data_IF_619013125818
#
_entry.id   IF_619013125818
#
_cell.length_a   1.000
_cell.length_b   1.000
_cell.length_c   1.000
_cell.angle_alpha   90.00
_cell.angle_beta   90.00
_cell.angle_gamma   90.00
#
_symmetry.space_group_name_H-M   'P 1'
#
loop_
_entity.id
_entity.type
_entity.pdbx_description
1 polymer ?
#
# COMPACT_ATOMS: atom_id res chain seq x y z
N UNK A 1 5.48 -25.00 -14.28
CA UNK A 1 4.25 -24.97 -15.06
C UNK A 1 2.92 -24.74 -14.11
N UNK A 2 2.78 -23.40 -14.34
CA UNK A 2 1.34 -22.87 -13.15
C UNK A 2 0.12 -22.84 -13.90
N UNK A 3 -0.59 -23.64 -12.95
CA UNK A 3 -1.69 -23.73 -13.16
C UNK A 3 -2.83 -23.13 -12.60
N UNK A 4 -3.59 -22.25 -14.06
CA UNK A 4 -4.29 -21.22 -12.87
C UNK A 4 -5.44 -21.87 -13.33
N UNK A 5 -6.16 -21.30 -12.09
CA UNK A 5 -7.13 -21.68 -11.38
C UNK A 5 -8.68 -20.90 -12.24
N UNK A 6 -9.02 -20.85 -12.86
CA UNK A 6 -10.31 -19.65 -13.54
C UNK A 6 -11.99 -20.75 -12.63
N UNK A 7 -12.13 -19.89 -11.53
CA UNK A 7 -13.36 -20.16 -10.65
C UNK A 7 -14.74 -19.07 -11.30
N UNK A 8 -15.77 -19.28 -11.95
CA UNK A 8 -17.15 -19.01 -12.03
C UNK A 8 -17.83 -18.43 -10.95
N UNK A 9 -17.99 -17.08 -10.40
CA UNK A 9 -18.86 -16.63 -9.11
C UNK A 9 -19.61 -16.49 -9.97
N UNK A 10 -20.85 -16.33 -10.13
CA UNK A 10 -22.70 -15.74 -10.54
C UNK A 10 -22.49 -14.85 -9.59
N UNK A 11 -22.39 -13.11 -10.27
CA UNK A 11 -23.07 -12.69 -9.50
C UNK A 11 -24.85 -12.04 -9.98
N UNK A 12 -25.65 -12.51 -8.63
CA UNK A 12 -26.76 -12.53 -9.24
C UNK A 12 -27.34 -10.59 -9.24
N UNK A 13 -26.97 -9.97 -9.27
CA UNK A 13 -27.14 -8.50 -9.84
C UNK A 13 -26.67 -7.78 -11.10
N UNK A 14 -25.55 -8.25 -12.01
CA UNK A 14 -24.71 -7.55 -12.98
C UNK A 14 -24.50 -8.57 -13.82
N UNK A 15 -25.21 -8.19 -15.12
CA UNK A 15 -24.96 -9.33 -16.28
C UNK A 15 -23.47 -8.53 -16.75
N UNK A 16 -22.28 -8.05 -15.69
CA UNK A 16 -21.45 -8.22 -16.42
C UNK A 16 -20.36 -9.43 -15.76
N UNK A 17 -20.15 -10.60 -16.38
CA UNK A 17 -18.99 -11.84 -16.42
C UNK A 17 -17.81 -11.20 -16.00
N UNK A 18 -17.57 -10.67 -15.03
CA UNK A 18 -16.28 -10.16 -14.73
C UNK A 18 -15.43 -11.63 -14.27
N UNK A 19 -14.63 -12.14 -15.27
CA UNK A 19 -13.94 -13.46 -14.96
C UNK A 19 -12.58 -12.64 -14.00
N UNK A 20 -12.59 -13.45 -12.70
CA UNK A 20 -11.89 -13.13 -11.59
C UNK A 20 -10.85 -14.38 -11.55
N UNK A 21 -10.11 -13.91 -12.38
CA UNK A 21 -8.58 -14.94 -12.05
C UNK A 21 -7.75 -14.80 -10.68
N UNK A 22 -7.74 -15.89 -10.22
CA UNK A 22 -7.44 -16.20 -8.53
C UNK A 22 -5.72 -16.76 -8.39
N UNK A 23 -4.85 -16.29 -7.58
CA UNK A 23 -3.24 -16.86 -7.54
C UNK A 23 -3.32 -18.05 -6.86
N UNK A 24 -2.06 -18.87 -6.45
CA UNK A 24 -1.61 -19.77 -5.79
C UNK A 24 -2.18 -19.80 -3.89
N UNK A 25 -2.52 -18.76 -4.15
CA UNK A 25 -3.21 -18.46 -2.81
C UNK A 25 -5.03 -18.06 -2.87
N UNK A 26 -5.72 -18.50 -3.49
CA UNK A 26 -6.85 -18.23 -3.92
C UNK A 26 -7.31 -16.72 -3.41
N UNK A 27 -6.75 -15.53 -3.66
CA UNK A 27 -6.59 -14.56 -3.65
C UNK A 27 -6.97 -13.82 -5.42
N UNK A 28 -8.41 -13.13 -5.26
CA UNK A 28 -8.83 -12.11 -6.61
C UNK A 28 -6.88 -11.83 -7.35
N UNK A 29 -7.02 -11.62 -8.31
CA UNK A 29 -5.86 -11.30 -9.16
C UNK A 29 -6.32 -9.49 -9.06
N UNK A 30 -6.06 -8.48 -8.85
CA UNK A 30 -6.63 -6.89 -9.15
C UNK A 30 -5.62 -6.67 -9.48
N UNK A 31 -6.07 -5.83 -10.37
CA UNK A 31 -4.62 -4.65 -11.54
C UNK A 31 -4.50 -3.56 -9.95
N UNK A 32 -3.48 -3.56 -10.23
CA UNK A 32 -2.78 -2.17 -9.32
C UNK A 32 -2.41 -1.11 -9.83
N UNK A 33 -2.72 0.03 -9.33
CA UNK A 33 -1.83 1.52 -10.05
C UNK A 33 -0.68 1.37 -10.08
N UNK A 34 0.34 2.24 -11.17
CA UNK A 34 1.81 1.81 -11.09
C UNK A 34 2.42 3.25 -10.70
N UNK A 35 1.51 4.49 -10.72
CA UNK A 35 1.76 5.56 -10.29
C UNK A 35 1.21 6.36 -9.82
N UNK A 36 1.55 7.20 -9.02
CA UNK A 36 0.27 8.60 -8.71
C UNK A 36 0.03 9.25 -9.72
N UNK A 37 -0.99 10.24 -10.22
CA UNK A 37 -1.15 11.77 -10.36
C UNK A 37 -0.21 12.04 -10.28
N UNK A 38 0.21 13.04 -11.29
CA UNK A 38 1.14 14.01 -10.98
C UNK A 38 0.84 15.44 -9.87
N UNK A 39 2.00 15.80 -9.20
CA UNK A 39 0.99 16.84 -8.17
C UNK A 39 0.80 17.74 -8.71
N UNK A 40 -0.31 18.69 -7.56
CA UNK A 40 -1.00 19.92 -8.13
C UNK A 40 -0.29 20.83 -7.96
N UNK A 41 0.65 20.83 -6.80
CA UNK A 41 1.49 21.85 -6.56
C UNK A 41 2.60 21.78 -6.62
N UNK A 42 3.63 22.32 -7.04
CA UNK A 42 5.36 21.98 -6.89
C UNK A 42 6.19 22.59 -5.43
N UNK A 43 6.80 21.52 -5.02
CA UNK A 43 7.03 21.79 -3.92
C UNK A 43 7.77 22.84 -3.95
N UNK A 44 7.12 23.96 -2.97
CA UNK A 44 7.59 24.75 -2.27
C UNK A 44 8.51 24.78 -1.57
N UNK A 45 9.65 25.23 -1.66
CA UNK A 45 11.46 25.08 -1.47
C UNK A 45 11.52 25.69 0.27
N UNK A 46 10.01 25.54 1.13
CA UNK A 46 10.38 26.12 2.06
C UNK A 46 10.96 24.74 3.40
N UNK A 47 12.34 25.54 4.09
CA UNK A 47 12.71 24.02 4.86
C UNK A 47 11.64 23.68 5.92
N UNK A 48 11.86 21.83 5.96
CA UNK A 48 11.13 21.17 6.73
C UNK A 48 11.69 21.61 8.41
N UNK A 49 12.84 21.76 8.39
CA UNK A 49 13.49 22.24 9.65
C UNK A 49 13.02 23.35 10.30
N UNK A 50 12.62 24.85 9.36
CA UNK A 50 12.17 25.97 9.96
C UNK A 50 10.80 25.46 10.32
N UNK A 51 9.99 24.63 10.40
CA UNK A 51 8.54 24.12 10.66
C UNK A 51 8.44 23.54 12.05
N UNK A 52 10.18 22.78 12.65
CA UNK A 52 10.00 21.35 13.39
C UNK A 52 10.44 22.19 14.15
N UNK A 53 11.35 23.44 14.55
CA UNK A 53 13.00 23.52 15.33
C UNK A 53 11.84 23.73 16.76
N UNK A 54 10.66 24.70 16.33
CA UNK A 54 9.84 25.32 16.97
C UNK A 54 9.41 24.38 18.28
N UNK A 55 9.06 23.14 17.54
CA UNK A 55 8.17 22.05 18.21
C UNK A 55 9.11 20.80 18.56
N UNK A 56 10.73 20.86 18.80
CA UNK A 56 11.52 20.02 19.51
C UNK A 56 11.05 19.71 20.82
N UNK A 57 11.18 18.50 21.49
CA UNK A 57 10.62 17.85 22.52
C UNK A 57 8.97 17.86 22.75
N UNK A 58 8.03 18.80 21.67
CA UNK A 58 7.04 18.58 22.17
C UNK A 58 6.02 16.81 20.97
N UNK A 59 5.27 16.55 21.23
CA UNK A 59 4.75 15.85 20.69
C UNK A 59 4.35 16.49 19.32
N UNK A 60 5.35 15.84 18.48
CA UNK A 60 4.83 16.35 17.15
C UNK A 60 3.45 16.04 16.54
N UNK A 61 2.55 14.97 16.84
CA UNK A 61 1.04 14.21 16.26
C UNK A 61 0.27 15.34 16.75
N UNK A 62 0.60 16.14 17.74
CA UNK A 62 -0.19 17.53 18.03
C UNK A 62 -0.15 18.95 17.37
N UNK A 63 0.85 19.12 16.14
CA UNK A 63 1.67 20.03 15.45
C UNK A 63 0.67 20.11 14.09
N UNK A 64 0.17 20.63 13.88
CA UNK A 64 -0.69 21.13 12.93
C UNK A 64 0.74 21.08 11.13
N UNK A 65 0.70 20.61 10.70
CA UNK A 65 2.23 21.07 9.63
C UNK A 65 0.98 21.04 7.85
N UNK A 66 1.39 21.75 7.34
CA UNK A 66 1.28 22.25 6.00
C UNK A 66 0.88 20.58 5.32
N UNK A 67 -0.40 20.25 4.37
CA UNK A 67 -0.45 19.00 3.74
C UNK A 67 0.73 18.63 2.71
N UNK A 68 1.52 19.63 2.05
CA UNK A 68 2.73 19.44 1.34
C UNK A 68 3.61 19.10 2.03
N UNK A 69 3.71 18.66 3.12
CA UNK A 69 5.04 18.05 4.30
C UNK A 69 4.26 16.42 4.38
N UNK A 70 3.02 15.95 3.67
CA UNK A 70 2.72 14.87 3.92
C UNK A 70 3.09 14.23 3.36
N UNK A 71 2.98 12.88 3.06
CA UNK A 71 3.35 11.91 1.96
C UNK A 71 1.71 11.38 2.00
N UNK A 72 1.46 10.49 0.49
CA UNK A 72 0.05 10.34 0.06
C UNK A 72 -0.55 9.16 0.82
N UNK A 73 -0.12 9.00 1.83
CA UNK A 73 -0.75 7.63 2.69
C UNK A 73 -0.75 8.10 4.09
N UNK A 74 -1.61 7.60 4.35
CA UNK A 74 -2.21 7.27 5.93
C UNK A 74 -0.83 6.77 6.93
N UNK A 75 -0.70 6.64 8.17
CA UNK A 75 0.41 6.06 9.06
C UNK A 75 -0.50 4.42 8.81
N UNK A 76 -1.75 3.86 8.76
CA UNK A 76 -2.29 2.81 8.81
C UNK A 76 -1.32 1.87 7.36
N UNK A 77 -1.00 2.99 6.34
CA UNK A 77 -0.54 2.43 4.85
C UNK A 77 0.32 2.23 5.25
N UNK A 78 1.40 3.27 5.75
CA UNK A 78 2.58 3.25 6.04
C UNK A 78 2.95 1.84 6.93
N UNK A 79 2.21 1.07 7.90
CA UNK A 79 2.58 0.19 8.52
C UNK A 79 2.26 -0.94 7.71
N UNK A 80 1.64 -1.07 6.50
CA UNK A 80 1.21 -2.35 5.62
C UNK A 80 2.61 -2.63 4.92
N UNK A 81 3.09 -1.34 4.60
CA UNK A 81 4.83 -1.31 3.95
C UNK A 81 5.76 -2.49 4.72
N UNK A 82 5.49 -2.82 5.49
CA UNK A 82 6.47 -4.03 6.21
C UNK A 82 6.25 -5.09 6.21
N UNK A 83 4.69 -5.55 5.22
CA UNK A 83 4.65 -6.64 4.43
C UNK A 83 4.65 -6.78 3.32
N UNK A 84 5.63 -5.68 2.53
CA UNK A 84 5.60 -5.89 1.08
C UNK A 84 6.41 -6.78 0.83
N UNK A 85 7.19 -7.73 1.41
CA UNK A 85 8.26 -8.68 1.74
C UNK A 85 7.77 -9.77 2.36
N UNK A 86 6.53 -10.07 2.96
CA UNK A 86 5.69 -11.13 3.64
C UNK A 86 6.18 -12.54 3.33
N UNK A 87 6.03 -12.73 1.97
CA UNK A 87 6.94 -14.00 1.36
C UNK A 87 7.87 -14.53 1.60
N UNK A 88 9.06 -13.93 2.62
CA UNK A 88 10.12 -14.09 2.89
C UNK A 88 9.91 -15.29 4.47
N UNK A 89 8.88 -14.54 4.76
CA UNK A 89 8.45 -15.62 6.02
C UNK A 89 8.46 -16.96 5.63
N UNK A 90 7.00 -17.11 4.47
CA UNK A 90 6.84 -18.42 4.35
C UNK A 90 8.21 -19.26 3.61
N UNK A 91 9.34 -18.16 3.33
CA UNK A 91 10.55 -19.00 2.80
C UNK A 91 11.50 -19.50 3.85
N UNK A 92 11.01 -18.78 5.11
CA UNK A 92 12.00 -18.92 6.18
C UNK A 92 11.36 -20.08 7.09
N UNK A 93 10.09 -19.90 6.86
CA UNK A 93 9.18 -21.32 7.38
C UNK A 93 10.04 -22.83 6.86
N UNK A 94 9.72 -22.11 5.06
CA UNK A 94 10.12 -23.66 4.65
C UNK A 94 11.03 -24.41 4.71
N UNK A 95 12.91 -23.15 5.18
CA UNK A 95 13.65 -23.44 5.43
C UNK A 95 13.77 -24.35 6.72
N UNK A 96 13.46 -24.05 8.25
CA UNK A 96 13.48 -24.03 9.09
C UNK A 96 12.68 -26.08 9.19
N UNK A 97 12.05 -26.46 8.19
CA UNK A 97 11.31 -27.48 8.19
C UNK A 97 12.37 -28.79 8.23
N UNK A 98 13.59 -28.28 7.54
CA UNK A 98 14.91 -29.30 7.50
C UNK A 98 15.47 -29.67 8.39
#
# INVERSE_FOLDING_TARGET
MSGEAVRQCIDMENSHVETMIYDDYGYPQVSRRKKLPDPVEKEKGVSLWSMIKDNVGKDLTRVCLPVFFNEPISSLQKCFEDLEYSYLLDRAYEHGKK
#
